data_IF_742202495075
#
_entry.id   IF_742202495075
#
_cell.length_a   1.000
_cell.length_b   1.000
_cell.length_c   1.000
_cell.angle_alpha   90.00
_cell.angle_beta   90.00
_cell.angle_gamma   90.00
#
_symmetry.space_group_name_H-M   'P 1'
#
loop_
_entity.id
_entity.type
_entity.pdbx_description
1 polymer ?
#
# COMPACT_ATOMS: atom_id res chain seq x y z
N UNK A 1 1.46 4.48 -9.73
CA UNK A 1 0.79 3.18 -10.10
C UNK A 1 0.80 2.29 -8.63
N UNK A 2 0.03 1.71 -8.64
CA UNK A 2 -0.71 1.03 -7.05
C UNK A 2 -0.63 -0.32 -7.29
N UNK A 3 0.23 -1.24 -6.11
CA UNK A 3 0.17 -2.34 -6.37
C UNK A 3 -0.51 -3.00 -5.07
N UNK A 4 -0.88 -4.26 -5.09
CA UNK A 4 -1.73 -5.55 -3.48
C UNK A 4 -1.47 -6.65 -3.25
N UNK A 5 -0.57 -6.59 -2.99
CA UNK A 5 0.23 -7.99 -2.78
C UNK A 5 -0.18 -8.75 -1.20
N UNK A 6 0.01 -9.95 -0.99
CA UNK A 6 -0.30 -10.28 0.06
C UNK A 6 1.08 -10.90 1.06
N UNK A 7 1.72 -10.75 1.78
CA UNK A 7 3.00 -11.16 3.19
C UNK A 7 2.89 -12.09 4.08
N UNK A 8 3.54 -13.07 4.35
CA UNK A 8 3.09 -13.52 5.57
C UNK A 8 3.80 -12.85 6.67
N UNK A 9 3.07 -12.38 8.12
CA UNK A 9 3.24 -11.84 9.34
C UNK A 9 3.35 -12.78 10.43
N UNK A 10 3.81 -13.39 11.54
CA UNK A 10 4.01 -13.81 12.37
C UNK A 10 3.08 -15.18 12.35
N UNK A 11 3.05 -15.68 11.22
CA UNK A 11 2.00 -17.49 10.59
C UNK A 11 0.60 -16.95 10.10
N UNK A 12 0.29 -15.40 9.98
CA UNK A 12 -0.56 -14.75 9.13
C UNK A 12 -0.48 -14.52 8.01
N UNK A 13 -1.44 -14.02 6.81
CA UNK A 13 -1.47 -13.42 5.77
C UNK A 13 -1.65 -12.20 6.24
N UNK A 14 -0.86 -11.06 5.48
CA UNK A 14 -1.56 -9.28 5.87
C UNK A 14 -1.34 -9.18 4.16
N UNK A 15 -2.47 -8.03 3.75
CA UNK A 15 -2.30 -7.55 2.46
C UNK A 15 -1.66 -6.28 2.93
N UNK A 16 -1.31 -5.79 1.62
CA UNK A 16 -0.34 -4.58 1.77
C UNK A 16 -0.43 -3.66 0.31
N UNK A 17 -0.43 -2.77 1.14
CA UNK A 17 -0.89 -1.54 -0.54
C UNK A 17 0.04 -0.56 -0.94
N UNK A 18 0.85 -0.69 -1.91
CA UNK A 18 2.16 0.23 -2.65
C UNK A 18 1.49 0.76 -3.50
N UNK A 19 1.77 2.27 -3.27
CA UNK A 19 1.88 3.52 -4.50
C UNK A 19 3.25 3.71 -4.53
N UNK A 20 3.31 3.34 -6.23
CA UNK A 20 5.16 3.63 -6.39
C UNK A 20 4.72 4.87 -7.92
N UNK A 21 6.05 5.94 -7.61
CA UNK A 21 6.50 6.69 -8.43
C UNK A 21 7.14 6.02 -9.63
N UNK A 22 6.41 5.91 -10.69
CA UNK A 22 7.15 5.60 -11.80
C UNK A 22 8.38 6.30 -12.40
N UNK A 23 8.52 7.66 -11.96
CA UNK A 23 9.47 8.51 -12.16
C UNK A 23 10.49 8.45 -11.50
N UNK A 24 10.10 8.87 -10.18
CA UNK A 24 11.08 8.63 -9.09
C UNK A 24 11.83 6.96 -8.86
N UNK A 25 10.90 6.10 -9.14
CA UNK A 25 11.43 4.61 -8.66
C UNK A 25 10.84 4.86 -6.89
N UNK A 26 10.51 5.44 -6.72
CA UNK A 26 10.09 5.50 -5.06
C UNK A 26 8.79 4.98 -4.80
N UNK A 27 8.87 4.65 -3.61
CA UNK A 27 7.50 4.29 -2.70
C UNK A 27 6.94 5.73 -2.05
N UNK A 28 5.76 6.47 -2.73
CA UNK A 28 5.36 7.10 -2.09
C UNK A 28 3.81 6.86 -1.26
N UNK A 29 3.44 5.61 -1.43
CA UNK A 29 2.13 5.41 -0.14
C UNK A 29 2.18 4.12 -0.05
N UNK A 30 1.87 3.60 1.48
CA UNK A 30 2.05 2.19 2.00
C UNK A 30 0.62 2.19 3.01
N UNK A 31 0.06 1.24 3.11
CA UNK A 31 -0.97 0.49 3.72
C UNK A 31 -0.69 -0.78 3.76
N UNK A 32 -1.32 -1.47 5.53
CA UNK A 32 -1.21 -3.03 5.85
C UNK A 32 -2.42 -3.22 6.44
N UNK A 33 -2.83 -4.17 5.73
CA UNK A 33 -4.59 -4.89 7.16
C UNK A 33 -4.53 -6.62 7.02
N UNK A 34 -5.03 -7.07 7.73
CA UNK A 34 -5.49 -8.39 7.59
C UNK A 34 -6.52 -9.18 6.66
N UNK A 35 -6.99 -7.76 5.96
CA UNK A 35 -8.34 -8.18 5.01
C UNK A 35 -8.35 -7.45 3.96
N UNK A 36 -8.65 -7.85 2.84
CA UNK A 36 -8.91 -7.24 1.67
C UNK A 36 -10.04 -6.33 1.66
N UNK A 37 -9.35 -5.32 1.96
CA UNK A 37 -10.69 -3.93 2.06
C UNK A 37 -10.26 -2.92 1.03
N UNK A 38 -11.17 -1.64 1.01
CA UNK A 38 -11.08 -0.62 -0.01
C UNK A 38 -10.38 0.32 0.83
N UNK A 39 -9.87 -0.01 2.43
CA UNK A 39 -10.17 1.18 3.48
C UNK A 39 -8.19 0.79 3.30
N UNK A 40 -7.86 0.16 2.75
CA UNK A 40 -6.50 -0.41 2.82
C UNK A 40 -5.80 0.54 1.49
N UNK A 41 -6.37 0.74 0.25
CA UNK A 41 -6.28 1.61 -0.66
C UNK A 41 -6.26 2.73 -0.30
N UNK A 42 -7.13 3.01 0.06
CA UNK A 42 -7.70 4.36 0.71
C UNK A 42 -7.02 4.96 1.78
N UNK A 43 -5.97 4.35 2.28
CA UNK A 43 -5.01 4.74 3.39
C UNK A 43 -3.72 4.59 2.80
N UNK A 44 -3.19 3.96 1.70
CA UNK A 44 -2.29 3.97 0.94
C UNK A 44 -2.25 5.11 0.10
N UNK A 45 -3.24 5.49 -0.31
CA UNK A 45 -3.20 7.09 -0.84
C UNK A 45 -3.75 8.35 0.17
N UNK A 46 -3.90 7.92 1.08
CA UNK A 46 -3.80 9.34 2.25
C UNK A 46 -2.70 9.14 2.94
N UNK A 47 -1.60 8.49 2.79
CA UNK A 47 -0.39 8.51 2.82
C UNK A 47 0.72 8.96 2.18
N UNK A 48 0.41 9.49 0.81
CA UNK A 48 1.37 9.76 -0.24
C UNK A 48 1.47 11.51 0.39
N UNK A 49 3.03 11.94 0.46
CA UNK A 49 3.67 13.21 1.03
C UNK A 49 3.54 14.50 0.71
N UNK A 50 2.76 14.64 -0.73
CA UNK A 50 2.07 15.60 -1.42
C UNK A 50 1.45 15.33 -2.20
N UNK A 51 0.69 16.34 -2.81
CA UNK A 51 -0.71 16.77 -3.22
C UNK A 51 -0.18 16.27 -4.80
N UNK A 52 -0.79 15.20 -5.24
CA UNK A 52 -0.41 14.64 -6.79
C UNK A 52 -1.83 15.29 -7.60
#
# INVERSE_FOLDING_TARGET
MTDLTYVRVANRWAYVCFIIDLFNREIIGLSFGWHKTADLVKEAIQSIPYAL
#
